data_IF_864292793083
#
_entry.id   IF_864292793083
#
_cell.length_a   1.000
_cell.length_b   1.000
_cell.length_c   1.000
_cell.angle_alpha   90.00
_cell.angle_beta   90.00
_cell.angle_gamma   90.00
#
_symmetry.space_group_name_H-M   'P 1'
#
loop_
_entity.id
_entity.type
_entity.pdbx_description
1 polymer ?
#
# COMPACT_ATOMS: atom_id res chain seq x y z
N UNK A 1 16.05 47.08 -40.94
CA UNK A 1 16.35 48.36 -40.08
C UNK A 1 16.57 47.68 -39.15
N UNK A 2 17.62 47.63 -38.85
CA UNK A 2 18.71 47.36 -36.93
C UNK A 2 17.87 47.73 -36.22
N UNK A 3 17.38 48.78 -35.93
CA UNK A 3 16.46 49.65 -35.21
C UNK A 3 15.27 49.24 -34.10
N UNK A 4 14.72 48.77 -35.51
CA UNK A 4 13.11 48.20 -35.14
C UNK A 4 12.85 47.11 -34.58
N UNK A 5 14.02 45.99 -34.96
CA UNK A 5 14.41 44.84 -34.51
C UNK A 5 15.04 44.54 -32.94
N UNK A 6 15.75 45.61 -32.84
CA UNK A 6 16.46 45.73 -31.62
C UNK A 6 15.16 46.06 -30.74
N UNK A 7 14.32 47.07 -31.16
CA UNK A 7 13.19 47.77 -30.01
C UNK A 7 12.07 46.48 -29.82
N UNK A 8 11.81 45.34 -31.28
CA UNK A 8 11.09 44.43 -30.61
C UNK A 8 11.85 43.60 -29.72
N UNK A 9 13.23 43.18 -29.60
CA UNK A 9 13.71 42.23 -28.91
C UNK A 9 13.83 42.87 -27.67
N UNK A 10 13.31 44.29 -27.19
CA UNK A 10 13.61 45.20 -25.80
C UNK A 10 11.96 44.56 -24.93
N UNK A 11 12.71 43.63 -24.02
CA UNK A 11 12.00 43.28 -22.66
C UNK A 11 11.49 44.82 -21.58
N UNK A 12 11.83 45.90 -21.99
CA UNK A 12 11.35 47.00 -21.60
C UNK A 12 10.07 47.50 -21.62
N UNK A 13 8.85 47.23 -20.64
CA UNK A 13 7.32 47.51 -20.40
C UNK A 13 6.73 48.82 -21.56
N UNK A 14 8.19 49.92 -20.76
CA UNK A 14 7.77 51.08 -21.33
C UNK A 14 8.29 51.64 -22.71
N UNK A 15 9.28 50.37 -23.38
CA UNK A 15 9.06 50.60 -24.98
C UNK A 15 8.50 49.92 -25.64
N UNK A 16 7.80 48.58 -25.14
CA UNK A 16 6.93 47.99 -25.48
C UNK A 16 5.51 48.70 -25.31
N UNK A 17 5.10 49.39 -24.21
CA UNK A 17 3.56 50.31 -24.56
C UNK A 17 4.13 51.11 -25.34
N UNK A 18 5.18 52.07 -25.62
CA UNK A 18 5.54 52.63 -26.92
C UNK A 18 5.06 52.50 -28.07
N UNK A 19 5.59 51.14 -28.45
CA UNK A 19 5.63 51.11 -29.85
C UNK A 19 3.90 50.27 -29.71
N UNK A 20 4.08 49.98 -29.24
CA UNK A 20 2.03 48.87 -28.98
C UNK A 20 1.63 50.82 -29.57
N UNK A 21 1.06 51.60 -28.65
CA UNK A 21 0.27 52.72 -29.41
C UNK A 21 0.69 53.21 -30.17
N UNK A 22 1.64 53.24 -30.85
CA UNK A 22 2.51 53.75 -32.42
C UNK A 22 1.50 53.11 -33.05
N UNK A 23 2.17 51.26 -33.01
CA UNK A 23 0.88 50.72 -33.89
C UNK A 23 -0.47 51.19 -33.50
N UNK A 24 -0.79 51.54 -32.43
CA UNK A 24 -2.70 51.25 -32.12
C UNK A 24 -2.93 52.81 -33.01
N UNK A 25 -2.44 54.02 -32.93
CA UNK A 25 -2.48 55.26 -33.47
C UNK A 25 -2.08 55.15 -34.90
N UNK A 26 -1.14 54.42 -35.33
CA UNK A 26 -1.39 54.38 -36.89
C UNK A 26 -2.16 53.70 -37.40
N UNK A 27 -2.90 52.62 -37.03
CA UNK A 27 -4.35 51.98 -37.66
C UNK A 27 -5.10 52.08 -37.45
N UNK A 28 -5.33 53.50 -36.34
CA UNK A 28 -6.75 54.10 -36.05
C UNK A 28 -6.77 55.52 -36.54
N UNK A 29 -5.67 56.10 -37.36
CA UNK A 29 -5.77 57.39 -37.87
C UNK A 29 -5.56 57.02 -39.24
N UNK A 30 -5.05 55.65 -39.81
CA UNK A 30 -4.64 55.28 -41.51
C UNK A 30 -5.68 54.01 -41.27
N UNK A 31 -6.69 54.01 -41.82
CA UNK A 31 -7.29 52.54 -42.06
C UNK A 31 -6.79 52.20 -43.76
N UNK A 32 -6.74 52.51 -44.14
CA UNK A 32 -5.90 52.27 -45.64
C UNK A 32 -4.45 51.81 -45.35
N UNK A 33 -4.06 52.51 -44.52
CA UNK A 33 -2.53 51.83 -44.52
C UNK A 33 -2.82 50.31 -43.96
N UNK A 34 -3.53 49.71 -43.25
CA UNK A 34 -4.00 48.27 -43.41
C UNK A 34 -4.06 47.51 -44.34
N UNK A 35 -4.80 48.31 -45.25
CA UNK A 35 -5.34 47.78 -46.70
C UNK A 35 -4.02 47.85 -47.43
N UNK A 36 -3.39 48.59 -47.56
CA UNK A 36 -1.99 48.97 -48.42
C UNK A 36 -1.24 47.99 -47.82
N UNK A 37 -0.90 47.54 -46.83
CA UNK A 37 0.10 46.79 -45.82
C UNK A 37 0.07 45.17 -46.40
N UNK A 38 1.14 44.70 -46.72
CA UNK A 38 0.80 43.39 -47.48
C UNK A 38 0.79 42.39 -46.41
N UNK A 39 0.46 40.98 -46.85
CA UNK A 39 0.39 40.09 -45.55
C UNK A 39 1.22 39.74 -44.67
N UNK A 40 2.49 39.80 -45.34
CA UNK A 40 3.45 39.51 -44.41
C UNK A 40 4.17 40.49 -43.65
N UNK A 41 3.99 41.72 -43.53
CA UNK A 41 4.20 43.01 -42.40
C UNK A 41 2.77 43.00 -41.56
N UNK A 42 1.66 42.43 -41.89
CA UNK A 42 0.48 42.03 -40.96
C UNK A 42 1.11 41.17 -40.16
N UNK A 43 1.19 40.07 -40.70
CA UNK A 43 1.65 38.67 -39.61
C UNK A 43 2.81 39.00 -39.04
N UNK A 44 3.83 40.03 -39.32
CA UNK A 44 4.89 40.04 -38.25
C UNK A 44 4.41 40.78 -37.25
N UNK A 45 3.64 42.33 -37.24
CA UNK A 45 3.10 43.15 -36.48
C UNK A 45 1.96 41.91 -35.55
N UNK A 46 1.25 41.21 -36.35
CA UNK A 46 0.32 40.06 -35.11
C UNK A 46 0.79 39.23 -34.20
N UNK A 47 3.01 38.37 -35.14
CA UNK A 47 3.47 38.01 -34.22
C UNK A 47 3.78 38.99 -33.01
N UNK A 48 4.42 39.84 -33.24
CA UNK A 48 4.47 40.92 -32.44
C UNK A 48 3.52 41.25 -31.16
N UNK A 49 2.25 41.53 -31.35
CA UNK A 49 1.02 41.49 -30.48
C UNK A 49 0.64 40.61 -29.54
N UNK A 50 0.99 39.75 -30.15
CA UNK A 50 0.18 38.32 -29.77
C UNK A 50 2.02 37.86 -28.66
N UNK A 51 2.79 37.70 -29.35
CA UNK A 51 4.30 37.40 -28.09
C UNK A 51 4.01 38.84 -27.72
N UNK A 52 4.19 39.55 -27.17
CA UNK A 52 3.65 40.97 -26.54
C UNK A 52 2.81 40.65 -24.92
N UNK A 53 1.68 40.01 -26.08
CA UNK A 53 0.48 39.41 -24.88
C UNK A 53 0.79 38.54 -24.28
N UNK A 54 1.61 37.69 -24.55
CA UNK A 54 2.04 36.26 -23.85
C UNK A 54 2.78 36.62 -23.19
N UNK A 55 4.32 37.77 -22.99
CA UNK A 55 5.23 37.57 -22.50
C UNK A 55 5.08 38.80 -21.74
N UNK A 56 4.29 39.67 -21.51
CA UNK A 56 4.31 40.46 -20.68
C UNK A 56 2.77 40.43 -19.59
N UNK A 57 2.85 40.41 -17.79
CA UNK A 57 1.75 40.80 -17.01
C UNK A 57 0.75 42.32 -17.15
N UNK A 58 1.37 43.66 -17.79
CA UNK A 58 1.14 44.76 -17.54
C UNK A 58 -0.15 45.31 -18.72
N UNK A 59 -1.31 45.38 -17.42
CA UNK A 59 -2.67 45.23 -18.31
C UNK A 59 -2.58 46.76 -19.21
N UNK A 60 -1.69 47.21 -19.62
CA UNK A 60 -1.31 49.07 -20.65
C UNK A 60 -1.02 47.75 -22.04
N UNK A 61 -0.42 47.04 -21.64
CA UNK A 61 0.54 46.17 -22.77
C UNK A 61 -0.80 45.29 -23.43
N UNK A 62 -1.37 44.51 -22.48
CA UNK A 62 -2.66 43.57 -22.72
C UNK A 62 -3.73 44.23 -23.35
N UNK A 63 -4.08 45.72 -23.20
CA UNK A 63 -5.05 46.25 -23.31
C UNK A 63 -4.83 47.18 -24.85
N UNK A 64 -3.72 47.52 -24.83
CA UNK A 64 -3.42 48.43 -26.19
C UNK A 64 -3.73 47.18 -27.78
N UNK A 65 -2.50 45.97 -27.01
CA UNK A 65 -2.57 44.70 -27.72
C UNK A 65 -3.87 44.15 -28.06
N UNK A 66 -4.55 43.95 -27.33
CA UNK A 66 -6.31 43.70 -27.95
C UNK A 66 -6.96 44.13 -28.62
N UNK A 67 -7.21 45.77 -28.39
CA UNK A 67 -7.18 46.53 -28.92
C UNK A 67 -6.69 46.77 -30.40
N UNK A 68 -5.46 46.49 -30.72
CA UNK A 68 -5.16 46.77 -31.99
C UNK A 68 -5.52 45.38 -33.07
N UNK A 69 -5.31 44.29 -32.17
CA UNK A 69 -5.73 42.95 -32.86
C UNK A 69 -7.34 43.25 -33.10
N UNK A 70 -8.24 43.99 -32.07
CA UNK A 70 -9.89 43.97 -32.65
C UNK A 70 -9.55 44.87 -33.86
N UNK A 71 -8.84 46.24 -34.30
CA UNK A 71 -8.96 47.05 -35.13
C UNK A 71 -8.47 46.19 -36.65
N UNK A 72 -7.50 45.48 -36.66
CA UNK A 72 -6.99 44.59 -37.49
C UNK A 72 -7.89 43.38 -38.06
N UNK A 73 -9.08 42.72 -37.15
CA UNK A 73 -9.82 41.85 -37.05
C UNK A 73 -11.51 42.72 -38.10
N UNK A 74 -11.19 44.10 -38.05
CA UNK A 74 -12.55 45.10 -38.03
C UNK A 74 -12.60 44.75 -39.48
N UNK A 75 -11.45 45.57 -40.05
CA UNK A 75 -10.30 45.74 -41.40
C UNK A 75 -11.21 45.29 -42.82
N UNK A 76 -10.47 43.69 -42.10
CA UNK A 76 -11.19 42.95 -43.53
C UNK A 76 -11.01 41.41 -42.67
N UNK A 77 -11.93 40.70 -43.93
CA UNK A 77 -12.08 39.35 -43.61
C UNK A 77 -10.87 38.23 -43.99
N UNK A 78 -10.24 38.73 -44.97
CA UNK A 78 -9.13 38.16 -45.09
C UNK A 78 -7.82 37.82 -43.58
N UNK A 79 -8.07 39.14 -43.02
CA UNK A 79 -7.06 39.19 -41.83
C UNK A 79 -7.91 38.45 -40.52
N UNK A 80 -8.68 38.25 -40.74
CA UNK A 80 -9.78 37.17 -39.63
C UNK A 80 -9.29 36.04 -40.01
N UNK A 81 -9.29 35.38 -41.41
CA UNK A 81 -8.90 34.48 -41.62
C UNK A 81 -7.65 34.30 -41.08
N UNK A 82 -6.41 34.70 -41.37
CA UNK A 82 -5.18 34.96 -41.13
C UNK A 82 -5.06 34.45 -39.68
N UNK A 83 -5.21 35.16 -38.61
CA UNK A 83 -5.52 35.18 -37.31
C UNK A 83 -6.01 33.75 -36.46
N UNK A 84 -7.01 33.35 -37.28
CA UNK A 84 -7.40 32.14 -37.04
C UNK A 84 -6.84 30.52 -37.58
N UNK A 85 -5.78 30.67 -38.38
CA UNK A 85 -4.98 29.82 -39.20
C UNK A 85 -3.88 29.83 -38.24
N UNK A 86 -3.14 30.92 -37.89
CA UNK A 86 -2.08 30.85 -37.26
C UNK A 86 -2.22 30.98 -35.85
N UNK A 87 -3.35 31.14 -34.89
CA UNK A 87 -3.20 31.52 -33.27
C UNK A 87 -4.34 30.82 -32.88
N UNK A 88 -4.55 29.82 -32.99
CA UNK A 88 -5.20 28.96 -32.51
C UNK A 88 -5.90 28.62 -31.47
N UNK A 89 -4.63 29.47 -30.26
CA UNK A 89 -5.03 29.34 -28.88
C UNK A 89 -5.67 31.31 -28.26
N UNK A 90 -5.51 31.78 -29.42
CA UNK A 90 -5.39 33.27 -28.71
C UNK A 90 -6.89 33.85 -27.71
N UNK A 91 -8.06 33.52 -28.26
CA UNK A 91 -9.19 32.98 -27.06
C UNK A 91 -8.97 32.54 -25.87
N UNK A 92 -8.07 31.58 -25.85
CA UNK A 92 -7.73 30.81 -24.57
C UNK A 92 -6.64 31.58 -24.03
N UNK A 93 -6.01 32.35 -24.44
CA UNK A 93 -4.75 33.15 -24.00
C UNK A 93 -5.32 34.43 -23.17
N UNK A 94 -6.50 35.10 -24.22
CA UNK A 94 -7.60 36.15 -24.01
C UNK A 94 -8.18 35.93 -22.67
N UNK A 95 -8.66 34.74 -22.27
CA UNK A 95 -9.59 34.43 -21.39
C UNK A 95 -8.54 34.03 -19.68
N UNK A 96 -7.81 33.84 -20.76
CA UNK A 96 -6.87 32.92 -19.00
C UNK A 96 -6.52 33.91 -18.33
N UNK A 97 -5.21 34.80 -19.43
CA UNK A 97 -4.33 35.39 -18.78
C UNK A 97 -4.56 36.80 -18.54
N UNK A 98 -6.03 37.70 -19.19
CA UNK A 98 -6.25 39.32 -19.48
C UNK A 98 -7.41 39.00 -18.48
N UNK A 99 -8.29 38.23 -18.41
CA UNK A 99 -9.77 38.28 -18.16
C UNK A 99 -9.32 38.91 -16.72
N UNK A 100 -10.25 39.95 -16.01
CA UNK A 100 -10.52 40.97 -15.08
C UNK A 100 -9.41 41.76 -14.77
N UNK A 101 -8.60 42.16 -15.69
CA UNK A 101 -7.75 43.40 -15.72
C UNK A 101 -8.06 44.44 -16.39
N UNK A 102 -9.93 44.44 -15.94
CA UNK A 102 -9.93 46.21 -16.30
C UNK A 102 -10.08 46.97 -18.03
N UNK A 103 -10.11 45.24 -19.05
CA UNK A 103 -10.69 46.01 -19.85
C UNK A 103 -11.56 44.66 -20.83
N UNK A 104 -12.11 44.01 -19.70
CA UNK A 104 -13.21 42.85 -20.41
C UNK A 104 -14.14 42.79 -21.68
N UNK A 105 -14.87 43.90 -21.63
CA UNK A 105 -15.42 44.73 -22.24
C UNK A 105 -14.79 44.69 -24.17
N UNK A 106 -13.50 45.16 -24.68
CA UNK A 106 -12.79 44.99 -25.53
C UNK A 106 -12.11 43.61 -25.65
N UNK A 107 -11.74 42.49 -24.67
CA UNK A 107 -11.83 41.13 -24.57
C UNK A 107 -12.74 40.45 -25.17
N UNK A 108 -13.91 40.57 -24.86
CA UNK A 108 -15.12 40.11 -25.28
C UNK A 108 -15.61 40.29 -26.63
N UNK A 109 -15.10 42.01 -27.61
CA UNK A 109 -15.29 42.32 -28.56
C UNK A 109 -14.18 41.39 -29.36
N UNK A 110 -13.16 41.17 -28.92
CA UNK A 110 -11.99 40.62 -30.13
C UNK A 110 -12.73 38.80 -29.86
N UNK A 111 -13.15 38.50 -28.30
CA UNK A 111 -13.31 37.11 -28.53
C UNK A 111 -14.63 36.71 -29.55
N UNK A 112 -15.43 37.64 -29.64
CA UNK A 112 -16.92 37.81 -30.74
C UNK A 112 -16.30 37.51 -32.23
N UNK A 113 -15.77 38.44 -32.46
CA UNK A 113 -15.05 38.39 -33.79
C UNK A 113 -14.32 37.16 -34.11
N UNK A 114 -13.90 36.25 -33.54
CA UNK A 114 -13.22 35.14 -33.34
C UNK A 114 -13.79 34.06 -33.17
N UNK A 115 -15.26 34.32 -32.83
CA UNK A 115 -16.05 33.06 -32.49
C UNK A 115 -17.20 32.94 -33.66
N UNK A 116 -17.55 34.57 -33.92
CA UNK A 116 -18.36 34.35 -35.09
C UNK A 116 -18.85 33.80 -36.46
N UNK A 117 -17.44 33.08 -36.70
CA UNK A 117 -17.36 31.98 -37.83
C UNK A 117 -17.10 30.81 -37.26
N UNK A 118 -17.24 30.01 -36.33
CA UNK A 118 -16.66 28.73 -35.78
C UNK A 118 -18.30 28.14 -35.80
N UNK A 119 -19.25 29.06 -34.75
CA UNK A 119 -20.51 28.21 -34.97
C UNK A 119 -21.45 27.88 -35.88
N UNK A 120 -21.38 28.52 -36.98
CA UNK A 120 -22.19 28.59 -37.90
C UNK A 120 -22.17 27.16 -39.03
N UNK A 121 -21.38 26.63 -39.60
CA UNK A 121 -21.52 25.51 -40.03
C UNK A 121 -21.20 24.17 -39.41
N UNK A 122 -21.03 24.08 -38.59
CA UNK A 122 -20.59 22.53 -38.08
C UNK A 122 -22.16 21.98 -37.52
N UNK A 123 -22.93 23.64 -36.99
CA UNK A 123 -24.11 22.81 -35.98
C UNK A 123 -25.75 23.13 -36.91
N UNK A 124 -25.81 23.49 -38.26
CA UNK A 124 -26.60 23.30 -38.92
C UNK A 124 -27.47 21.75 -38.97
N UNK A 125 -26.50 20.94 -38.37
CA UNK A 125 -27.08 20.01 -38.84
C UNK A 125 -27.93 19.58 -37.23
N UNK A 126 -27.73 19.74 -36.08
CA UNK A 126 -28.61 19.60 -35.10
C UNK A 126 -28.33 20.80 -34.25
N UNK A 127 -29.77 21.35 -33.60
CA UNK A 127 -30.05 22.27 -33.16
C UNK A 127 -29.89 22.66 -32.32
N UNK A 128 -30.36 24.39 -31.94
CA UNK A 128 -31.22 25.46 -30.84
C UNK A 128 -30.33 26.45 -30.14
N UNK A 129 -30.79 27.33 -29.98
CA UNK A 129 -30.80 28.41 -29.76
C UNK A 129 -30.60 28.79 -27.70
N UNK A 130 -30.25 29.94 -26.87
CA UNK A 130 -29.86 29.14 -25.55
C UNK A 130 -30.23 29.91 -25.21
N UNK A 131 -31.18 30.20 -24.80
CA UNK A 131 -32.20 30.89 -23.72
C UNK A 131 -33.84 29.76 -23.36
N UNK A 132 -33.70 28.59 -23.18
CA UNK A 132 -34.64 27.52 -22.19
C UNK A 132 -33.77 26.74 -21.57
N UNK A 133 -33.86 27.19 -20.44
CA UNK A 133 -32.95 25.78 -19.93
C UNK A 133 -34.18 24.51 -19.59
N UNK A 134 -33.94 23.79 -20.51
CA UNK A 134 -34.62 22.43 -20.95
C UNK A 134 -34.46 21.26 -20.07
N UNK A 135 -35.46 20.93 -19.39
CA UNK A 135 -35.52 19.85 -18.55
C UNK A 135 -34.72 18.84 -19.59
N UNK A 136 -33.82 17.55 -19.06
CA UNK A 136 -32.62 16.63 -20.06
C UNK A 136 -34.69 16.04 -20.68
N UNK A 137 -34.50 15.84 -21.54
CA UNK A 137 -35.61 15.49 -22.26
C UNK A 137 -35.74 13.71 -21.22
N UNK A 138 -37.15 13.42 -21.36
CA UNK A 138 -37.17 12.17 -20.66
C UNK A 138 -36.64 11.40 -21.24
N UNK A 139 -36.60 11.33 -22.66
CA UNK A 139 -35.48 9.88 -23.32
C UNK A 139 -34.12 9.86 -22.84
N UNK A 140 -33.39 10.70 -22.53
CA UNK A 140 -32.07 10.81 -21.92
C UNK A 140 -32.19 10.77 -20.62
N UNK A 141 -33.29 10.31 -19.30
CA UNK A 141 -33.21 10.11 -18.27
C UNK A 141 -33.83 8.44 -18.70
N UNK A 142 -34.53 8.33 -19.53
CA UNK A 142 -34.75 6.80 -19.68
C UNK A 142 -33.72 6.05 -20.41
N UNK A 143 -33.28 5.80 -20.83
CA UNK A 143 -31.71 5.88 -21.42
C UNK A 143 -30.10 5.44 -20.51
N UNK A 144 -30.29 7.01 -19.67
CA UNK A 144 -29.73 6.87 -18.67
C UNK A 144 -30.01 5.58 -17.80
N UNK A 145 -31.50 5.37 -17.41
CA UNK A 145 -31.66 4.73 -16.42
C UNK A 145 -31.30 2.89 -16.93
N UNK A 146 -31.83 2.79 -18.36
CA UNK A 146 -31.49 1.56 -19.18
C UNK A 146 -29.72 1.27 -18.39
N UNK A 147 -28.97 2.07 -19.01
CA UNK A 147 -27.71 1.55 -18.99
C UNK A 147 -27.11 1.72 -17.78
N UNK A 148 -27.77 2.29 -16.79
CA UNK A 148 -27.60 2.61 -15.43
C UNK A 148 -28.12 0.97 -14.67
N UNK A 149 -29.24 0.54 -14.59
CA UNK A 149 -29.75 -1.16 -14.86
C UNK A 149 -29.29 -1.92 -15.28
N UNK A 150 -28.64 -1.99 -16.04
CA UNK A 150 -27.94 -3.13 -17.60
C UNK A 150 -26.62 -3.05 -16.78
N UNK A 151 -25.36 -1.88 -15.92
CA UNK A 151 -24.80 -1.87 -15.27
C UNK A 151 -24.75 -2.56 -14.14
N UNK A 152 -25.58 -2.07 -13.16
CA UNK A 152 -26.12 -2.49 -11.62
C UNK A 152 -25.99 -4.34 -12.07
N UNK A 153 -27.11 -4.86 -13.06
CA UNK A 153 -27.53 -6.12 -13.21
C UNK A 153 -26.16 -6.77 -13.58
N UNK A 154 -25.10 -6.34 -14.79
CA UNK A 154 -23.86 -6.61 -14.88
C UNK A 154 -23.23 -6.95 -13.64
N UNK A 155 -23.14 -5.74 -12.65
CA UNK A 155 -22.30 -6.12 -11.63
C UNK A 155 -22.61 -7.29 -10.46
N UNK A 156 -24.11 -6.82 -10.31
CA UNK A 156 -24.34 -8.11 -9.73
C UNK A 156 -24.40 -9.57 -10.48
N UNK A 157 -24.28 -10.01 -11.47
CA UNK A 157 -24.07 -10.78 -11.90
C UNK A 157 -22.83 -11.43 -12.01
N UNK A 158 -21.67 -10.50 -12.20
CA UNK A 158 -20.25 -10.89 -11.77
C UNK A 158 -19.93 -11.05 -10.40
N UNK A 159 -20.28 -10.75 -9.36
CA UNK A 159 -20.23 -10.78 -8.13
C UNK A 159 -20.90 -12.52 -7.78
N UNK A 160 -21.96 -12.82 -7.98
CA UNK A 160 -22.84 -13.83 -8.50
C UNK A 160 -22.18 -15.10 -8.99
N UNK A 161 -21.50 -15.19 -9.74
CA UNK A 161 -20.54 -16.11 -10.70
C UNK A 161 -19.36 -16.09 -9.77
N UNK A 162 -18.60 -15.25 -8.82
CA UNK A 162 -18.04 -15.37 -8.27
C UNK A 162 -18.47 -16.64 -6.52
N UNK A 163 -19.10 -15.83 -6.33
CA UNK A 163 -19.88 -16.56 -5.04
C UNK A 163 -19.65 -18.37 -5.15
N UNK A 164 -19.89 -19.22 -5.71
CA UNK A 164 -20.07 -20.87 -5.80
C UNK A 164 -18.11 -20.90 -5.77
N UNK A 165 -17.33 -19.99 -6.57
CA UNK A 165 -15.95 -20.53 -5.94
C UNK A 165 -15.58 -20.06 -4.54
N UNK A 166 -15.82 -19.10 -3.82
CA UNK A 166 -16.19 -19.03 -2.81
C UNK A 166 -16.41 -20.08 -1.76
N UNK A 167 -17.82 -20.30 -1.87
CA UNK A 167 -18.41 -21.39 -1.37
C UNK A 167 -17.50 -22.95 -1.42
N UNK A 168 -17.39 -22.90 -2.99
CA UNK A 168 -16.40 -24.13 -2.69
C UNK A 168 -14.78 -24.40 -1.85
N UNK A 169 -14.46 -23.19 -2.01
CA UNK A 169 -13.06 -23.00 -1.17
C UNK A 169 -13.38 -23.16 0.27
N UNK A 170 -14.64 -22.50 1.01
CA UNK A 170 -14.90 -22.79 2.40
C UNK A 170 -15.43 -24.23 2.91
N UNK A 171 -16.20 -24.70 1.43
CA UNK A 171 -16.23 -26.38 1.74
C UNK A 171 -15.22 -27.14 2.10
N UNK A 172 -14.33 -26.78 0.86
CA UNK A 172 -12.58 -27.88 0.90
C UNK A 172 -12.10 -27.44 2.08
N UNK A 173 -12.03 -25.95 2.27
CA UNK A 173 -11.54 -25.87 4.20
C UNK A 173 -11.77 -26.56 5.68
N UNK A 174 -13.41 -26.68 5.29
CA UNK A 174 -13.55 -26.89 6.09
C UNK A 174 -13.65 -28.51 6.72
N UNK A 175 -14.08 -29.08 5.43
CA UNK A 175 -14.00 -30.64 5.31
C UNK A 175 -12.25 -31.17 5.26
N UNK A 176 -11.39 -30.31 5.16
CA UNK A 176 -9.99 -30.45 5.18
C UNK A 176 -9.58 -30.47 6.87
N UNK A 177 -10.58 -29.18 7.46
CA UNK A 177 -10.32 -28.86 8.59
C UNK A 177 -10.97 -30.24 9.66
N UNK A 178 -11.98 -30.85 9.35
CA UNK A 178 -12.62 -31.29 9.93
C UNK A 178 -12.01 -33.58 9.68
N UNK A 179 -11.45 -33.56 8.47
CA UNK A 179 -10.49 -34.66 8.40
C UNK A 179 -9.20 -34.53 9.01
N UNK A 180 -8.93 -33.56 9.40
CA UNK A 180 -7.25 -33.26 10.13
C UNK A 180 -7.62 -33.74 11.63
N UNK A 181 -8.74 -32.97 12.08
CA UNK A 181 -9.03 -33.17 13.64
C UNK A 181 -9.58 -34.43 13.99
N UNK A 182 -10.39 -35.11 12.82
CA UNK A 182 -10.72 -36.63 12.70
C UNK A 182 -9.38 -37.56 13.38
N UNK A 183 -8.47 -37.36 12.49
CA UNK A 183 -6.98 -38.04 12.23
C UNK A 183 -6.19 -37.81 13.17
N UNK A 184 -5.95 -36.63 14.23
CA UNK A 184 -5.81 -36.16 15.24
C UNK A 184 -6.14 -36.74 16.24
N UNK A 185 -7.64 -37.35 16.11
CA UNK A 185 -8.01 -37.95 17.43
C UNK A 185 -7.74 -39.45 17.56
N UNK A 186 -7.52 -39.93 16.08
CA UNK A 186 -7.70 -41.56 15.56
C UNK A 186 -6.38 -41.64 16.30
N UNK A 187 -5.47 -40.60 15.71
CA UNK A 187 -3.78 -41.06 16.02
C UNK A 187 -3.63 -40.85 17.49
N UNK A 188 -4.02 -39.89 18.51
CA UNK A 188 -4.16 -40.28 19.68
C UNK A 188 -4.42 -41.28 20.34
N UNK A 189 -6.16 -41.82 20.18
CA UNK A 189 -6.37 -43.08 20.75
C UNK A 189 -5.30 -44.51 20.32
N UNK A 190 -5.11 -44.39 19.15
CA UNK A 190 -3.70 -45.16 18.85
C UNK A 190 -2.42 -45.47 19.54
N UNK A 191 -2.51 -44.14 19.69
CA UNK A 191 -1.07 -44.03 20.46
C UNK A 191 -1.58 -44.05 22.21
N UNK A 192 -2.58 -44.16 22.52
CA UNK A 192 -3.22 -44.31 23.75
C UNK A 192 -3.01 -46.25 24.37
N UNK A 193 -4.06 -46.35 23.36
CA UNK A 193 -3.90 -47.82 22.99
C UNK A 193 -2.90 -48.67 23.66
N UNK A 194 -1.47 -48.00 22.05
CA UNK A 194 -0.52 -48.46 21.90
C UNK A 194 0.16 -48.69 23.83
N UNK A 195 0.20 -47.53 24.32
CA UNK A 195 0.43 -47.03 25.56
C UNK A 195 0.33 -48.22 26.47
N UNK A 196 -1.32 -48.20 26.40
CA UNK A 196 -1.86 -49.30 27.43
C UNK A 196 -1.57 -50.55 27.44
N UNK A 197 -1.16 -51.13 25.91
CA UNK A 197 -0.17 -52.58 25.28
C UNK A 197 1.15 -52.48 25.79
N UNK A 198 2.00 -51.34 25.73
CA UNK A 198 3.49 -51.80 26.12
C UNK A 198 3.40 -51.77 27.57
N UNK A 199 2.13 -51.01 28.65
CA UNK A 199 2.27 -51.10 29.70
C UNK A 199 2.05 -52.81 30.22
N UNK A 200 0.88 -53.36 29.68
CA UNK A 200 0.44 -55.06 29.95
C UNK A 200 1.60 -55.59 29.74
N UNK A 201 2.37 -55.64 28.37
CA UNK A 201 3.27 -56.46 28.14
C UNK A 201 3.91 -56.02 29.31
N UNK A 202 4.86 -55.22 29.66
CA UNK A 202 5.47 -55.14 30.16
C UNK A 202 4.98 -55.49 32.03
N UNK A 203 3.84 -55.45 32.17
CA UNK A 203 2.90 -56.06 33.46
C UNK A 203 3.28 -57.20 33.19
N UNK A 204 3.00 -57.99 32.20
CA UNK A 204 2.97 -59.35 32.34
C UNK A 204 4.59 -60.17 32.09
N UNK A 205 6.00 -59.32 31.37
CA UNK A 205 7.00 -59.48 31.42
C UNK A 205 7.53 -59.91 33.08
N UNK A 206 6.78 -58.40 33.97
CA UNK A 206 7.64 -58.45 35.32
C UNK A 206 6.78 -59.55 35.96
N UNK A 207 5.77 -60.18 35.71
CA UNK A 207 5.34 -61.15 36.34
C UNK A 207 6.20 -62.53 36.34
N UNK A 208 5.85 -62.94 35.20
CA UNK A 208 6.83 -63.69 34.37
C UNK A 208 7.78 -63.89 35.17
N UNK A 209 8.13 -62.98 35.24
CA UNK A 209 9.96 -63.14 35.43
C UNK A 209 10.33 -62.90 37.01
N UNK A 210 9.02 -62.67 37.25
CA UNK A 210 9.20 -63.15 39.25
C UNK A 210 8.65 -64.88 39.13
N UNK A 211 7.50 -64.91 38.86
CA UNK A 211 7.34 -66.25 38.84
C UNK A 211 8.34 -67.56 38.49
N UNK A 212 9.52 -67.07 37.75
CA UNK A 212 10.50 -68.03 37.06
C UNK A 212 11.64 -67.65 38.39
N UNK A 213 11.57 -66.18 38.84
CA UNK A 213 12.76 -66.60 39.84
C UNK A 213 12.79 -67.43 41.21
N UNK A 214 10.83 -67.32 41.49
CA UNK A 214 10.46 -67.80 42.57
C UNK A 214 10.27 -69.30 42.50
N UNK A 215 10.12 -70.12 41.41
CA UNK A 215 10.08 -71.18 40.67
C UNK A 215 11.87 -71.74 41.08
N UNK A 216 12.76 -70.88 40.77
CA UNK A 216 14.22 -71.50 40.69
C UNK A 216 14.54 -71.55 42.23
N UNK A 217 14.54 -70.42 43.20
CA UNK A 217 14.37 -70.51 44.47
C UNK A 217 13.35 -71.42 45.23
N UNK A 218 12.27 -72.49 44.51
CA UNK A 218 12.01 -73.48 44.98
C UNK A 218 13.02 -74.63 44.66
N UNK A 219 13.44 -74.81 43.90
CA UNK A 219 14.44 -76.39 43.35
C UNK A 219 15.57 -75.96 43.28
N UNK A 220 16.26 -75.02 43.90
CA UNK A 220 17.98 -74.64 44.09
C UNK A 220 18.15 -74.94 45.92
N UNK A 221 19.00 -76.27 45.68
CA UNK A 221 19.43 -76.20 47.40
C UNK A 221 19.94 -74.78 48.04
N UNK A 222 19.41 -75.32 48.98
CA UNK A 222 19.74 -73.86 50.04
C UNK A 222 21.55 -73.18 49.88
N UNK A 223 22.40 -74.46 50.03
CA UNK A 223 23.57 -73.87 49.82
C UNK A 223 24.24 -73.16 48.79
N UNK A 224 23.36 -72.89 47.47
CA UNK A 224 23.59 -72.62 46.32
C UNK A 224 22.95 -71.24 46.27
N UNK A 225 22.02 -71.07 47.11
CA UNK A 225 21.46 -69.92 46.89
C UNK A 225 22.00 -68.35 47.16
N UNK A 226 22.74 -68.01 47.96
CA UNK A 226 23.56 -67.30 48.62
C UNK A 226 24.42 -66.56 46.95
N UNK A 227 25.00 -67.77 46.71
CA UNK A 227 25.99 -68.11 45.47
C UNK A 227 25.41 -67.32 44.02
N UNK A 228 24.00 -67.63 43.95
CA UNK A 228 23.45 -67.20 42.92
C UNK A 228 22.25 -66.14 42.91
N UNK A 229 22.10 -65.37 44.14
CA UNK A 229 21.73 -64.04 44.70
C UNK A 229 22.94 -63.31 44.34
N UNK A 230 23.97 -63.72 44.88
CA UNK A 230 25.69 -62.35 44.41
C UNK A 230 25.69 -62.59 43.20
N UNK A 231 25.56 -63.49 42.20
CA UNK A 231 24.97 -63.20 40.57
C UNK A 231 24.29 -62.30 40.06
N UNK A 232 23.43 -62.29 40.86
CA UNK A 232 22.29 -61.27 40.17
C UNK A 232 22.33 -60.20 40.92
N UNK A 233 22.93 -59.89 41.94
CA UNK A 233 23.23 -58.46 42.34
C UNK A 233 24.17 -58.05 41.40
N UNK A 234 25.67 -58.78 41.28
CA UNK A 234 25.98 -58.33 40.21
C UNK A 234 26.17 -57.84 39.13
N UNK A 235 25.34 -58.57 38.18
CA UNK A 235 24.26 -58.46 37.10
C UNK A 235 23.70 -57.13 37.11
N UNK A 236 23.04 -57.33 38.19
CA UNK A 236 22.10 -55.92 38.32
C UNK A 236 22.94 -54.58 38.49
N UNK A 237 24.17 -54.95 39.31
CA UNK A 237 24.88 -53.70 39.43
C UNK A 237 25.38 -52.94 38.25
N UNK A 238 25.93 -54.17 37.44
CA UNK A 238 26.11 -53.66 36.09
C UNK A 238 25.38 -52.92 35.13
N UNK A 239 24.03 -53.74 34.64
CA UNK A 239 23.08 -53.00 34.32
C UNK A 239 22.71 -51.50 34.85
N UNK A 240 22.74 -51.42 35.85
CA UNK A 240 23.00 -49.88 36.87
C UNK A 240 23.82 -49.07 36.32
N UNK A 241 24.55 -49.41 36.14
CA UNK A 241 26.29 -48.76 35.64
C UNK A 241 26.51 -48.62 34.85
N UNK A 242 25.98 -49.46 33.76
CA UNK A 242 25.75 -48.86 31.79
C UNK A 242 24.66 -48.11 31.85
N UNK A 243 23.34 -48.08 32.64
CA UNK A 243 22.76 -47.06 32.11
C UNK A 243 22.91 -45.88 32.96
N UNK A 244 23.37 -45.59 34.28
CA UNK A 244 23.87 -44.64 34.97
C UNK A 244 24.88 -43.39 33.80
N UNK A 245 25.78 -44.35 33.57
CA UNK A 245 27.43 -43.75 32.71
C UNK A 245 26.61 -42.85 31.16
N UNK A 246 25.48 -44.02 30.43
CA UNK A 246 24.73 -43.72 29.38
C UNK A 246 23.87 -42.43 29.78
N UNK A 247 22.98 -42.51 30.98
CA UNK A 247 22.27 -41.35 31.69
C UNK A 247 23.61 -40.03 31.53
N UNK A 248 24.40 -39.99 32.55
CA UNK A 248 25.68 -39.04 32.10
C UNK A 248 25.94 -38.00 31.34
N UNK A 249 26.14 -39.21 30.12
CA UNK A 249 27.04 -38.65 29.12
C UNK A 249 25.37 -37.48 28.61
N UNK A 250 24.27 -38.59 28.36
CA UNK A 250 23.12 -37.86 27.78
C UNK A 250 22.93 -36.58 28.10
N UNK A 251 22.83 -36.31 29.74
CA UNK A 251 22.39 -35.30 30.64
C UNK A 251 23.65 -34.51 30.16
N UNK A 252 24.89 -34.37 29.99
CA UNK A 252 26.04 -33.54 29.63
C UNK A 252 25.76 -32.83 28.56
N UNK A 253 24.89 -33.99 27.15
CA UNK A 253 24.57 -33.50 26.20
C UNK A 253 23.50 -32.70 25.62
N UNK A 254 22.75 -33.14 26.84
CA UNK A 254 21.59 -31.81 26.69
C UNK A 254 21.81 -30.89 27.54
N UNK A 255 22.62 -30.63 28.12
CA UNK A 255 23.09 -29.15 28.26
C UNK A 255 23.58 -28.32 27.44
N UNK A 256 24.32 -29.13 26.38
CA UNK A 256 25.37 -28.41 25.80
C UNK A 256 24.53 -28.72 23.76
N UNK A 257 23.04 -28.83 24.44
CA UNK A 257 22.35 -29.49 23.11
C UNK A 257 21.67 -27.90 22.19
N UNK A 258 21.75 -26.95 23.26
CA UNK A 258 21.10 -25.66 22.66
C UNK A 258 22.22 -25.00 21.94
N UNK A 259 23.51 -25.44 22.87
CA UNK A 259 24.99 -24.60 22.16
C UNK A 259 25.05 -25.32 20.37
N UNK A 260 25.23 -26.70 20.44
CA UNK A 260 25.16 -27.49 19.45
C UNK A 260 24.26 -27.17 18.19
N UNK A 261 23.07 -26.79 18.90
CA UNK A 261 21.80 -26.34 17.97
C UNK A 261 22.39 -24.90 17.22
N UNK A 262 22.86 -24.55 18.17
CA UNK A 262 22.64 -22.37 17.26
C UNK A 262 24.26 -23.15 16.83
N UNK A 263 24.90 -23.09 17.30
CA UNK A 263 26.44 -23.98 16.52
C UNK A 263 26.06 -24.23 14.96
N UNK A 264 25.69 -25.92 14.75
CA UNK A 264 25.06 -26.02 13.65
C UNK A 264 24.12 -25.09 12.34
N UNK A 265 23.10 -24.41 13.72
CA UNK A 265 22.51 -23.54 12.63
C UNK A 265 23.01 -22.60 12.27
N UNK A 266 24.26 -22.05 12.63
CA UNK A 266 25.42 -20.69 12.46
C UNK A 266 26.06 -21.37 11.17
N UNK A 267 26.46 -22.49 11.37
CA UNK A 267 27.17 -23.33 10.01
C UNK A 267 26.68 -23.68 9.07
N UNK A 268 25.09 -23.93 8.99
CA UNK A 268 23.78 -23.56 7.81
C UNK A 268 23.96 -22.56 7.36
N UNK A 269 23.81 -21.26 8.49
CA UNK A 269 23.73 -19.81 7.88
C UNK A 269 25.25 -19.77 6.83
N UNK A 270 26.33 -19.95 7.70
CA UNK A 270 27.53 -19.66 6.71
C UNK A 270 27.49 -20.34 5.78
N UNK A 271 27.68 -21.63 5.24
CA UNK A 271 27.14 -22.55 4.06
C UNK A 271 26.59 -21.59 2.96
N UNK A 272 25.08 -21.05 3.60
CA UNK A 272 23.99 -20.80 2.56
C UNK A 272 24.44 -19.47 1.96
N UNK A 273 25.68 -18.63 3.33
CA UNK A 273 26.04 -16.93 2.54
C UNK A 273 27.05 -18.04 1.98
N UNK A 274 28.49 -18.44 1.76
CA UNK A 274 28.91 -18.92 1.85
C UNK A 274 29.18 -19.45 -0.11
N UNK A 275 27.33 -20.04 0.19
CA UNK A 275 26.76 -20.39 -1.65
C UNK A 275 26.32 -19.59 -2.10
N UNK A 276 25.52 -18.41 -1.35
CA UNK A 276 25.01 -17.19 -2.20
C UNK A 276 25.94 -16.51 -2.35
N UNK A 277 27.29 -16.26 -1.98
CA UNK A 277 28.48 -15.23 -2.27
C UNK A 277 28.94 -15.92 -3.37
N UNK A 278 29.02 -17.05 -3.98
CA UNK A 278 29.61 -17.83 -4.78
C UNK A 278 28.61 -17.51 -6.11
N UNK A 279 27.29 -17.94 -6.07
CA UNK A 279 26.41 -17.68 -6.33
C UNK A 279 26.22 -16.19 -6.99
N UNK A 280 26.55 -15.29 -6.53
CA UNK A 280 26.80 -13.73 -6.63
C UNK A 280 28.19 -13.31 -7.31
N UNK A 281 29.12 -13.73 -7.18
CA UNK A 281 30.36 -14.15 -7.96
C UNK A 281 30.07 -14.66 -8.93
N UNK A 282 29.74 -15.58 -9.31
CA UNK A 282 29.18 -16.63 -10.64
C UNK A 282 28.52 -15.66 -11.24
N UNK A 283 27.12 -15.19 -11.27
CA UNK A 283 26.83 -13.83 -11.74
C UNK A 283 27.31 -12.59 -11.98
N UNK A 284 28.08 -12.49 -10.66
CA UNK A 284 29.22 -11.16 -10.90
C UNK A 284 29.65 -11.42 -11.69
N UNK A 285 30.39 -12.71 -12.26
CA UNK A 285 31.60 -13.33 -12.93
C UNK A 285 30.64 -13.07 -14.63
N UNK A 286 28.99 -13.52 -14.43
CA UNK A 286 28.76 -12.82 -15.65
C UNK A 286 28.07 -11.30 -16.17
N UNK A 287 28.54 -10.56 -14.86
CA UNK A 287 28.50 -9.64 -15.43
C UNK A 287 29.99 -9.01 -15.01
N UNK A 288 30.81 -9.76 -15.04
CA UNK A 288 32.17 -8.90 -15.28
C UNK A 288 33.17 -9.93 -16.20
N UNK A 289 32.20 -10.65 -17.14
CA UNK A 289 32.10 -10.78 -18.28
C UNK A 289 31.65 -9.41 -19.44
N UNK A 290 30.85 -8.70 -18.23
CA UNK A 290 31.33 -7.28 -18.64
C UNK A 290 32.51 -7.10 -17.67
N UNK A 291 33.51 -7.36 -18.02
CA UNK A 291 34.72 -6.45 -18.39
C UNK A 291 34.03 -4.75 -18.75
N UNK A 292 34.39 -4.11 -18.28
CA UNK A 292 34.15 -2.79 -18.78
C UNK A 292 34.31 -2.82 -20.32
N UNK A 293 33.07 -3.05 -21.34
CA UNK A 293 33.58 -3.55 -22.84
C UNK A 293 34.74 -3.00 -23.25
N UNK A 294 35.94 -4.15 -23.45
CA UNK A 294 37.24 -3.44 -24.05
C UNK A 294 36.83 -2.76 -25.01
N UNK A 295 37.09 -1.55 -24.84
CA UNK A 295 36.79 -0.36 -26.14
C UNK A 295 35.60 0.59 -25.41
N UNK A 296 35.34 1.07 -24.08
CA UNK A 296 35.33 2.16 -23.70
C UNK A 296 36.41 3.17 -23.49
N UNK A 297 37.15 3.28 -24.31
CA UNK A 297 38.24 4.26 -24.08
C UNK A 297 37.59 5.73 -23.63
N UNK A 298 37.97 6.62 -23.09
CA UNK A 298 37.66 8.31 -22.84
C UNK A 298 36.80 8.85 -24.46
N UNK A 299 37.68 7.92 -25.39
CA UNK A 299 37.39 8.27 -26.72
C UNK A 299 35.85 8.12 -27.18
N UNK A 300 35.74 6.66 -27.45
CA UNK A 300 34.47 5.83 -27.37
C UNK A 300 33.40 6.32 -26.44
N UNK A 301 34.31 6.92 -25.28
CA UNK A 301 32.33 7.72 -24.02
C UNK A 301 32.22 8.67 -24.64
N UNK A 302 32.76 9.99 -25.34
CA UNK A 302 32.81 10.64 -25.79
C UNK A 302 32.52 10.76 -27.34
N UNK A 303 32.39 9.53 -28.18
CA UNK A 303 31.87 9.10 -29.49
C UNK A 303 30.31 9.07 -28.93
N UNK A 304 30.56 8.13 -28.18
CA UNK A 304 28.83 7.65 -27.64
C UNK A 304 27.92 8.97 -27.20
N UNK A 305 28.65 9.47 -26.26
CA UNK A 305 28.26 10.43 -25.91
C UNK A 305 27.39 11.40 -26.93
N UNK A 306 28.35 11.30 -27.86
CA UNK A 306 27.98 12.39 -29.04
C UNK A 306 26.99 12.16 -29.84
N UNK A 307 26.51 11.07 -30.38
CA UNK A 307 26.10 9.94 -30.99
C UNK A 307 24.60 9.84 -30.35
N UNK A 308 24.45 9.89 -28.51
CA UNK A 308 23.41 10.02 -28.05
C UNK A 308 22.94 11.28 -28.15
N UNK A 309 23.96 12.30 -28.19
CA UNK A 309 23.19 13.55 -27.93
C UNK A 309 23.03 13.97 -29.63
N UNK A 310 23.48 13.52 -30.71
CA UNK A 310 22.70 13.52 -31.90
C UNK A 310 21.74 13.27 -32.06
N UNK A 311 21.72 11.71 -31.33
CA UNK A 311 20.35 11.12 -31.59
C UNK A 311 19.22 11.46 -30.65
N UNK A 312 19.12 12.18 -29.93
CA UNK A 312 18.64 13.43 -29.15
C UNK A 312 17.77 14.55 -29.46
N UNK A 313 18.60 15.17 -30.65
CA UNK A 313 18.80 16.44 -30.85
C UNK A 313 17.42 15.96 -32.26
N UNK A 314 17.79 15.04 -33.15
CA UNK A 314 17.65 14.32 -34.08
C UNK A 314 15.67 13.81 -33.28
N UNK A 315 15.81 13.43 -32.92
CA UNK A 315 14.47 13.08 -31.85
C UNK A 315 13.83 13.67 -30.39
N UNK A 316 13.39 14.57 -30.36
CA UNK A 316 13.19 15.68 -29.62
C UNK A 316 11.91 14.80 -28.90
N UNK A 317 11.91 14.35 -27.53
CA UNK A 317 10.78 14.12 -26.94
C UNK A 317 9.69 15.27 -26.78
N UNK A 318 8.62 14.54 -27.73
CA UNK A 318 7.54 15.83 -27.58
C UNK A 318 6.64 15.69 -26.04
N UNK A 319 6.81 14.70 -24.96
CA UNK A 319 6.33 14.88 -23.75
C UNK A 319 7.08 15.51 -23.21
N UNK A 320 8.52 15.53 -22.78
CA UNK A 320 8.94 15.99 -21.54
C UNK A 320 9.97 16.97 -21.94
N UNK A 321 10.24 18.25 -21.60
CA UNK A 321 11.09 19.42 -22.22
C UNK A 321 12.63 18.97 -21.05
N UNK A 322 13.81 18.73 -21.71
CA UNK A 322 15.05 18.72 -21.24
C UNK A 322 15.11 19.14 -19.61
N UNK A 323 14.21 20.28 -19.43
CA UNK A 323 14.51 21.08 -17.83
C UNK A 323 13.76 20.44 -17.32
N UNK A 324 12.71 19.91 -17.63
CA UNK A 324 11.84 18.64 -16.85
C UNK A 324 12.30 17.61 -16.74
N UNK A 325 13.07 16.90 -17.48
CA UNK A 325 13.54 15.30 -17.08
C UNK A 325 14.39 15.84 -15.68
N UNK A 326 15.45 16.91 -16.21
CA UNK A 326 16.57 17.18 -14.67
C UNK A 326 16.37 17.71 -13.78
N UNK A 327 14.97 18.53 -13.98
CA UNK A 327 14.13 18.36 -12.40
C UNK A 327 13.59 17.28 -11.82
N UNK A 328 12.62 16.14 -12.57
CA UNK A 328 12.25 14.99 -12.39
C UNK A 328 13.48 14.42 -11.76
N UNK A 329 14.52 14.24 -12.38
CA UNK A 329 15.72 13.20 -11.89
C UNK A 329 16.28 14.01 -10.57
N UNK A 330 16.60 15.41 -10.25
CA UNK A 330 16.70 15.98 -9.09
C UNK A 330 15.58 15.64 -7.72
N UNK A 331 14.63 15.60 -8.46
CA UNK A 331 13.27 15.36 -7.70
C UNK A 331 13.14 13.91 -6.79
N UNK A 332 13.75 12.93 -7.71
CA UNK A 332 13.56 11.69 -7.52
C UNK A 332 14.67 11.07 -6.83
N UNK A 333 16.07 11.82 -6.93
CA UNK A 333 17.12 11.99 -6.24
C UNK A 333 17.23 12.42 -5.00
N UNK A 334 16.54 13.16 -4.59
CA UNK A 334 15.73 14.10 -3.42
C UNK A 334 14.86 13.17 -2.67
N UNK A 335 13.79 12.34 -2.80
CA UNK A 335 13.40 11.76 -2.13
C UNK A 335 13.90 10.45 -2.21
N UNK A 336 14.82 10.00 -3.22
CA UNK A 336 15.85 8.84 -2.50
C UNK A 336 16.64 8.51 -1.19
N UNK A 337 16.81 10.24 -1.45
CA UNK A 337 17.81 10.66 0.01
C UNK A 337 16.59 10.74 1.25
N UNK A 338 15.96 11.60 1.12
CA UNK A 338 14.95 11.58 2.41
C UNK A 338 14.37 9.98 2.75
N UNK A 339 14.61 9.19 1.79
CA UNK A 339 13.68 7.70 2.13
C UNK A 339 15.01 6.89 2.95
N UNK A 340 16.19 6.91 2.75
CA UNK A 340 17.10 6.60 3.57
C UNK A 340 18.06 6.88 4.32
N UNK A 341 17.58 8.63 4.72
CA UNK A 341 17.80 8.77 5.83
C UNK A 341 16.86 8.15 6.34
N UNK A 342 15.57 8.16 6.32
CA UNK A 342 14.18 8.04 7.30
C UNK A 342 14.12 6.66 7.51
N UNK A 343 14.33 5.71 6.49
CA UNK A 343 14.53 4.72 6.86
C UNK A 343 14.79 3.48 8.05
N UNK A 344 15.48 4.18 8.96
CA UNK A 344 16.01 3.26 10.36
C UNK A 344 15.01 3.88 11.10
N UNK A 345 14.49 4.93 11.17
CA UNK A 345 13.37 5.59 11.92
C UNK A 345 11.76 4.64 11.45
N UNK A 346 11.32 4.77 10.11
CA UNK A 346 10.58 4.27 10.09
C UNK A 346 10.40 2.67 10.15
N UNK A 347 11.97 2.05 10.31
CA UNK A 347 11.75 0.72 10.54
C UNK A 347 11.32 0.90 12.55
N UNK A 348 12.04 1.25 13.00
CA UNK A 348 12.13 1.36 14.27
C UNK A 348 10.30 1.86 14.90
N UNK A 349 9.56 2.43 14.26
CA UNK A 349 8.18 2.82 14.84
C UNK A 349 7.76 1.47 13.95
N UNK A 350 7.88 1.15 12.75
CA UNK A 350 7.04 -0.44 12.13
C UNK A 350 7.79 -1.88 12.90
N UNK A 351 8.31 -1.93 14.00
CA UNK A 351 9.06 -2.64 14.55
C UNK A 351 8.25 -2.53 15.85
N UNK A 352 8.00 -1.49 16.52
CA UNK A 352 7.27 -0.68 17.36
C UNK A 352 6.01 -1.28 17.58
N UNK A 353 5.38 -1.08 16.29
CA UNK A 353 3.98 -1.43 16.11
C UNK A 353 3.18 -2.73 16.07
N UNK A 354 4.56 -3.43 15.70
CA UNK A 354 4.69 -4.75 15.46
C UNK A 354 4.78 -5.56 17.02
N UNK A 355 5.80 -4.92 17.62
CA UNK A 355 5.72 -5.73 18.77
C UNK A 355 4.39 -5.30 19.85
N UNK A 356 4.15 -3.99 19.51
CA UNK A 356 2.82 -3.40 20.34
C UNK A 356 1.74 -4.48 19.91
N UNK A 357 1.33 -4.73 18.46
CA UNK A 357 0.30 -5.86 18.30
C UNK A 357 0.47 -7.53 18.53
N UNK A 358 1.87 -7.48 18.69
CA UNK A 358 1.87 -8.97 19.30
C UNK A 358 1.50 -9.04 20.18
N UNK A 359 1.93 -8.12 21.51
CA UNK A 359 1.53 -7.98 23.08
C UNK A 359 -0.20 -7.95 23.04
N UNK A 360 -0.62 -7.16 22.48
CA UNK A 360 -1.97 -7.19 22.29
C UNK A 360 -2.53 -8.54 22.31
N UNK A 361 -2.05 -9.24 21.12
CA UNK A 361 -2.60 -10.46 20.75
C UNK A 361 -2.28 -11.31 21.93
N UNK A 362 -1.20 -11.27 22.52
CA UNK A 362 -0.97 -12.23 24.10
C UNK A 362 -1.58 -11.96 24.83
N UNK A 363 -1.86 -10.12 25.44
CA UNK A 363 -2.97 -10.60 26.17
C UNK A 363 -4.66 -10.62 25.89
N UNK A 364 -5.34 -10.68 24.91
CA UNK A 364 -6.22 -12.06 24.21
C UNK A 364 -6.42 -12.76 24.66
N UNK A 365 -5.12 -13.69 24.18
CA UNK A 365 -4.81 -14.55 24.47
C UNK A 365 -5.04 -15.30 25.81
N UNK A 366 -4.53 -14.18 26.66
CA UNK A 366 -4.20 -14.94 28.22
C UNK A 366 -5.79 -14.24 28.93
N UNK A 367 -6.54 -13.46 28.36
CA UNK A 367 -7.77 -13.64 28.78
C UNK A 367 -9.30 -14.31 28.33
N UNK A 368 -9.06 -14.90 27.39
CA UNK A 368 -9.53 -16.16 26.60
C UNK A 368 -9.59 -17.26 26.74
N UNK A 369 -8.28 -17.62 27.85
CA UNK A 369 -7.67 -19.38 28.54
C UNK A 369 -8.29 -18.60 29.91
N UNK A 370 -8.64 -17.24 30.54
CA UNK A 370 -8.63 -17.21 31.63
C UNK A 370 -9.48 -18.34 32.48
N UNK A 371 -9.07 -18.65 33.66
CA UNK A 371 -9.86 -19.84 34.84
C UNK A 371 -11.17 -19.27 34.97
N UNK A 372 -12.17 -20.09 35.09
CA UNK A 372 -13.52 -19.65 35.78
C UNK A 372 -12.79 -19.38 37.13
N UNK A 373 -14.00 -18.58 37.78
CA UNK A 373 -13.94 -18.02 39.39
C UNK A 373 -13.14 -19.13 40.35
N UNK A 374 -14.40 -20.26 39.89
CA UNK A 374 -13.96 -21.51 40.88
C UNK A 374 -12.66 -22.52 40.81
N UNK A 375 -12.12 -22.39 39.78
CA UNK A 375 -11.01 -22.80 39.63
C UNK A 375 -10.13 -22.25 39.52
N UNK A 376 -9.63 -20.69 40.20
CA UNK A 376 -8.52 -19.98 39.86
C UNK A 376 -7.56 -20.27 41.29
N UNK A 377 -6.48 -20.42 40.84
CA UNK A 377 -5.36 -20.41 42.19
C UNK A 377 -4.74 -19.14 42.16
N UNK A 378 -3.84 -19.02 43.25
CA UNK A 378 -3.11 -17.61 43.80
C UNK A 378 -2.48 -17.11 42.59
N UNK A 379 -1.57 -18.48 42.16
CA UNK A 379 -1.04 -18.21 40.91
C UNK A 379 -1.33 -17.44 39.97
N UNK A 380 -2.83 -17.61 39.49
CA UNK A 380 -3.02 -17.43 38.47
C UNK A 380 -2.95 -15.90 38.32
N UNK A 381 -3.67 -15.54 39.58
CA UNK A 381 -3.81 -14.34 40.03
C UNK A 381 -2.40 -12.67 39.10
N UNK A 382 -1.28 -13.41 39.32
CA UNK A 382 -0.03 -12.83 39.03
C UNK A 382 0.40 -13.13 37.57
N UNK A 383 -0.92 -13.78 36.88
CA UNK A 383 -0.69 -13.60 35.32
C UNK A 383 -1.40 -12.47 34.25
N UNK A 384 -2.32 -11.80 35.45
CA UNK A 384 -3.45 -10.70 34.93
C UNK A 384 -2.50 -9.51 36.00
N UNK A 385 -1.75 -9.42 36.90
CA UNK A 385 -1.43 -8.06 36.67
C UNK A 385 -0.24 -7.53 35.91
N UNK A 386 -0.92 -6.64 35.46
CA UNK A 386 0.53 -5.23 34.76
C UNK A 386 1.43 -5.27 35.49
N UNK A 387 3.01 -5.35 35.15
CA UNK A 387 4.23 -5.35 35.42
C UNK A 387 4.67 -3.67 35.93
N UNK A 388 3.72 -2.97 35.31
CA UNK A 388 3.76 -0.87 35.70
C UNK A 388 2.73 -1.04 36.80
N UNK A 389 3.64 -0.66 38.20
CA UNK A 389 3.24 -0.21 39.57
C UNK A 389 2.28 1.05 39.26
N UNK A 390 2.13 2.08 38.04
CA UNK A 390 1.62 2.77 38.02
C UNK A 390 0.22 2.50 37.61
N UNK A 391 0.00 1.31 36.72
CA UNK A 391 -0.86 1.03 35.59
C UNK A 391 -1.58 0.00 36.93
N UNK A 392 -0.97 -0.80 37.70
CA UNK A 392 -1.28 -2.31 38.46
C UNK A 392 -1.98 -1.03 39.66
N UNK A 393 -1.81 0.27 40.12
CA UNK A 393 -2.25 1.39 41.09
C UNK A 393 -3.30 1.96 40.58
N UNK A 394 -3.54 2.40 39.66
CA UNK A 394 -4.66 2.69 38.98
C UNK A 394 -5.67 1.90 38.94
N UNK A 395 -5.47 0.83 38.42
CA UNK A 395 -6.58 -0.34 37.78
C UNK A 395 -7.11 -0.66 39.40
N UNK A 396 -6.64 -1.12 40.21
CA UNK A 396 -6.60 -1.28 41.76
C UNK A 396 -7.54 -0.34 42.40
N UNK A 397 -7.12 1.33 42.03
CA UNK A 397 -8.19 2.24 42.83
C UNK A 397 -9.20 2.12 41.67
N UNK A 398 -9.64 1.91 40.51
CA UNK A 398 -10.91 2.13 39.99
C UNK A 398 -11.48 0.81 40.28
N UNK A 399 -11.33 -0.14 40.55
CA UNK A 399 -11.58 -1.54 41.10
C UNK A 399 -12.17 -1.31 42.48
N UNK A 400 -12.00 -0.73 43.53
CA UNK A 400 -12.07 -0.08 44.68
C UNK A 400 -12.94 0.88 44.46
N UNK A 401 -13.28 1.70 43.62
CA UNK A 401 -13.86 2.62 43.44
C UNK A 401 -15.63 2.36 42.91
N UNK A 402 -15.11 1.20 42.36
CA UNK A 402 -16.08 0.24 41.29
C UNK A 402 -17.28 -0.56 42.34
N UNK A 403 -16.27 -1.02 43.43
CA UNK A 403 -16.84 -1.76 44.63
C UNK A 403 -17.43 -1.09 45.42
N UNK A 404 -17.10 0.27 45.56
CA UNK A 404 -17.83 1.36 46.86
C UNK A 404 -19.07 1.81 45.96
N UNK A 405 -18.87 2.36 44.80
CA UNK A 405 -20.34 2.66 43.88
C UNK A 405 -21.00 1.66 44.00
N UNK A 406 -20.73 0.02 43.87
CA UNK A 406 -21.82 -1.11 44.31
C UNK A 406 -22.76 -1.05 45.13
N UNK A 407 -22.00 -0.59 46.48
CA UNK A 407 -22.46 -0.80 47.86
C UNK A 407 -23.45 0.22 47.67
N UNK A 408 -23.79 1.91 47.33
CA UNK A 408 -24.34 2.69 46.88
C UNK A 408 -25.47 2.26 46.21
N UNK A 409 -26.65 3.24 47.22
CA UNK A 409 -27.36 3.18 46.47
C UNK A 409 -27.88 3.47 45.33
N UNK A 410 -28.96 2.74 44.22
CA UNK A 410 -28.81 2.85 42.78
C UNK A 410 -29.33 4.15 42.33
N UNK A 411 -29.86 5.42 43.04
CA UNK A 411 -29.83 6.98 42.61
C UNK A 411 -28.77 7.50 43.36
N UNK A 412 -27.46 7.38 43.80
CA UNK A 412 -26.09 7.92 43.78
C UNK A 412 -25.46 7.50 42.87
N UNK A 413 -25.86 6.55 42.13
CA UNK A 413 -24.46 5.75 40.91
C UNK A 413 -25.46 6.44 39.43
N UNK A 414 -26.21 7.21 39.55
CA UNK A 414 -26.70 8.48 38.90
C UNK A 414 -26.25 9.72 38.20
N UNK A 415 -24.94 10.16 39.28
CA UNK A 415 -24.35 11.61 39.08
C UNK A 415 -22.79 11.33 37.94
N UNK A 416 -22.38 10.00 37.99
CA UNK A 416 -20.83 10.11 37.32
C UNK A 416 -21.33 9.20 36.46
N UNK A 417 -20.91 10.33 34.65
CA UNK A 417 -21.47 9.50 34.12
C UNK A 417 -20.86 8.06 33.42
N UNK A 418 -21.38 7.18 33.61
CA UNK A 418 -21.68 5.89 32.95
C UNK A 418 -22.31 5.85 32.27
N UNK A 419 -22.00 6.15 30.88
CA UNK A 419 -22.53 5.06 29.38
C UNK A 419 -22.71 3.94 29.61
N UNK A 420 -23.84 3.37 30.06
CA UNK A 420 -23.99 2.52 30.71
C UNK A 420 -24.52 1.24 28.50
N UNK A 421 -23.44 0.79 28.36
CA UNK A 421 -24.02 -0.19 27.12
C UNK A 421 -24.76 -1.31 28.14
N UNK A 422 -25.95 -1.12 27.79
CA UNK A 422 -27.08 -2.46 27.72
C UNK A 422 -26.11 -3.97 28.39
N UNK A 423 -26.82 -4.38 29.30
CA UNK A 423 -26.25 -5.69 28.93
C UNK A 423 -27.22 -6.64 27.64
N UNK A 424 -26.52 -7.53 26.67
CA UNK A 424 -26.97 -8.59 26.17
C UNK A 424 -27.63 -9.10 26.92
N UNK A 425 -28.90 -9.55 26.51
CA UNK A 425 -30.27 -10.18 26.88
C UNK A 425 -29.77 -11.76 26.32
N UNK A 426 -28.98 -12.49 27.35
CA UNK A 426 -28.59 -13.95 27.12
C UNK A 426 -30.39 -14.55 26.89
N UNK A 427 -30.41 -15.28 25.84
CA UNK A 427 -31.44 -15.98 25.79
C UNK A 427 -30.79 -17.86 25.93
N UNK A 428 -32.07 -17.75 27.62
CA UNK A 428 -31.66 -19.10 27.91
C UNK A 428 -32.68 -20.01 26.49
N UNK A 429 -32.02 -20.72 26.30
CA UNK A 429 -32.26 -21.71 25.11
C UNK A 429 -32.34 -22.92 25.42
N UNK A 430 -34.05 -23.20 26.02
CA UNK A 430 -34.09 -24.82 26.96
C UNK A 430 -33.62 -25.85 25.90
N UNK A 431 -32.41 -26.27 26.60
CA UNK A 431 -31.64 -27.17 26.45
C UNK A 431 -32.71 -29.30 26.79
N UNK A 432 -33.91 -28.61 26.81
CA UNK A 432 -34.44 -29.73 27.79
C UNK A 432 -35.63 -30.39 26.20
N UNK A 433 -35.90 -30.01 25.31
CA UNK A 433 -36.67 -30.08 24.47
C UNK A 433 -36.30 -31.03 22.94
N UNK A 434 -35.08 -31.78 23.55
CA UNK A 434 -34.62 -32.63 22.10
C UNK A 434 -34.56 -33.86 22.55
N UNK A 435 -35.55 -34.55 23.30
CA UNK A 435 -35.57 -35.93 23.47
C UNK A 435 -36.50 -36.53 22.66
N UNK A 436 -36.84 -36.87 21.70
CA UNK A 436 -37.57 -37.82 21.12
C UNK A 436 -36.83 -39.09 20.85
N UNK A 437 -37.25 -40.19 21.14
CA UNK A 437 -37.16 -41.26 21.24
C UNK A 437 -37.31 -42.47 20.24
N UNK A 438 -36.61 -42.26 19.50
CA UNK A 438 -37.10 -43.42 18.66
C UNK A 438 -36.90 -45.24 18.86
N UNK A 439 -37.64 -45.43 19.32
CA UNK A 439 -37.79 -47.32 19.71
C UNK A 439 -39.60 -47.74 19.06
N UNK A 440 -38.84 -48.17 17.90
CA UNK A 440 -39.79 -49.46 17.34
C UNK A 440 -39.40 -49.34 15.86
#
# INVERSE_FOLDING_TARGET
SKHYESAQICEDDDIASATLTMWYNIFRTNSAALAEMGNRALTDIMDDLVYKMSSSSNPVIGRTAVKTLALILDQSSSSRELVRRRYRGLAHLAEKDWRGKGFDSTLDQLQDQLQSDYFCKELKNYTVSPHAIKKPSEDFVRAACVIQAAWRAHQTRKRLKKLPRAISTLQRSFRHKRKEQQEHTERQRVEEELRHQVCLRRQRAMRQFRQHQLHLMEILPAAQVQRYLGELENKAALVIQRVWRGHRVRRHFQLHKHTLRRYRAAVTLQRAIVRFLKRRKAQSSIHTSLKAPKGLSDSRRTDLKQWIQEHISLHPSSVVSVDGCAELHQKAQRLLRQHLINRASDRAHEQHGQALLAQINTDIELLLNAPSLKDARAEDVNLFLSRSRPIATRARQAHNALMQSMRLPWWRTLGEGTTLEEPRKDYDFDIAALYLGGTS
#
